data_IF_015320451103
#
_entry.id   IF_015320451103
#
_cell.length_a   1.000
_cell.length_b   1.000
_cell.length_c   1.000
_cell.angle_alpha   90.00
_cell.angle_beta   90.00
_cell.angle_gamma   90.00
#
_symmetry.space_group_name_H-M   'P 1'
#
loop_
_entity.id
_entity.type
_entity.pdbx_description
1 polymer ?
#
# COMPACT_ATOMS: atom_id res chain seq x y z
N UNK A 1 -18.73 -12.36 -11.62
CA UNK A 1 -17.20 -12.32 -11.37
C UNK A 1 -16.51 -11.01 -10.90
N UNK A 2 -16.99 -10.25 -11.60
CA UNK A 2 -16.50 -8.50 -11.31
C UNK A 2 -16.68 -8.12 -9.49
N UNK A 3 -17.44 -8.51 -8.87
CA UNK A 3 -17.65 -7.67 -7.73
C UNK A 3 -16.58 -8.33 -6.37
N UNK A 4 -16.24 -9.92 -6.97
CA UNK A 4 -15.19 -10.22 -6.68
C UNK A 4 -14.31 -10.14 -5.99
N UNK A 5 -13.89 -9.21 -7.38
CA UNK A 5 -12.25 -8.63 -7.46
C UNK A 5 -12.05 -7.22 -6.78
N UNK A 6 -13.11 -6.27 -7.03
CA UNK A 6 -13.27 -5.40 -6.09
C UNK A 6 -13.09 -5.62 -4.36
N UNK A 7 -14.14 -6.69 -3.97
CA UNK A 7 -13.71 -6.81 -2.56
C UNK A 7 -12.70 -7.70 -2.14
N UNK A 8 -11.65 -8.20 -2.76
CA UNK A 8 -10.86 -8.46 -2.53
C UNK A 8 -9.44 -8.08 -2.37
N UNK A 9 -9.43 -7.06 -3.31
CA UNK A 9 -8.29 -5.96 -3.56
C UNK A 9 -8.72 -5.04 -2.22
N UNK A 10 -10.05 -4.66 -1.85
CA UNK A 10 -10.35 -3.91 -1.20
C UNK A 10 -9.70 -4.07 0.19
N UNK A 11 -9.74 -6.12 0.53
CA UNK A 11 -9.40 -6.74 1.53
C UNK A 11 -7.80 -6.61 1.56
N UNK A 12 -7.27 -7.06 0.45
CA UNK A 12 -6.03 -6.50 0.31
C UNK A 12 -5.23 -5.20 0.82
N UNK A 13 -5.95 -4.12 0.58
CA UNK A 13 -5.88 -2.95 0.63
C UNK A 13 -5.62 -2.92 2.10
N UNK A 14 -6.41 -3.14 2.74
CA UNK A 14 -6.63 -3.05 4.60
C UNK A 14 -5.59 -4.15 5.02
N UNK A 15 -5.03 -5.11 4.27
CA UNK A 15 -3.81 -5.68 5.18
C UNK A 15 -2.87 -4.89 4.69
N UNK A 16 -2.95 -3.90 3.87
CA UNK A 16 -1.71 -3.48 3.56
C UNK A 16 -1.50 -2.07 4.60
N UNK A 17 -2.33 -1.63 5.12
CA UNK A 17 -2.09 -0.86 6.18
C UNK A 17 -1.24 -1.16 7.22
N UNK A 18 -1.08 -2.51 7.71
CA UNK A 18 -0.20 -2.68 8.97
C UNK A 18 1.09 -2.51 8.20
N UNK A 19 2.38 -3.77 7.15
CA UNK A 19 2.93 -3.50 6.75
C UNK A 19 3.43 -1.68 6.19
N UNK A 20 2.62 -0.90 6.07
CA UNK A 20 2.30 0.83 5.32
C UNK A 20 2.90 1.52 6.91
N UNK A 21 2.33 1.04 8.38
CA UNK A 21 2.57 1.68 9.28
C UNK A 21 4.06 0.87 10.21
N UNK A 22 4.34 -0.22 9.87
CA UNK A 22 5.68 -0.85 10.20
C UNK A 22 7.03 -0.18 8.94
N UNK A 23 6.49 -0.22 8.21
CA UNK A 23 7.94 0.58 7.32
C UNK A 23 7.78 1.70 7.56
N UNK A 24 6.58 2.78 7.89
CA UNK A 24 6.62 4.16 8.49
C UNK A 24 8.34 4.29 9.91
N UNK A 25 7.66 3.64 10.58
CA UNK A 25 8.43 2.61 11.72
C UNK A 25 9.84 2.73 11.47
N UNK A 26 9.74 1.58 10.52
CA UNK A 26 10.78 0.92 10.44
C UNK A 26 12.43 2.54 10.08
N UNK A 27 11.86 3.13 9.28
CA UNK A 27 12.42 4.39 9.09
C UNK A 27 13.53 5.30 10.24
N UNK A 28 12.53 5.06 11.42
CA UNK A 28 13.38 5.92 12.38
C UNK A 28 14.96 4.88 12.51
N UNK A 29 14.85 3.35 12.71
CA UNK A 29 16.12 2.66 12.99
C UNK A 29 16.88 2.98 11.71
N UNK A 30 16.68 3.11 10.59
CA UNK A 30 17.89 2.89 9.84
C UNK A 30 18.66 4.83 9.23
N UNK A 31 17.02 5.66 9.60
CA UNK A 31 17.36 7.00 9.12
C UNK A 31 19.10 7.70 9.71
N UNK A 32 19.60 7.17 11.02
CA UNK A 32 20.71 7.67 11.72
C UNK A 32 21.64 7.15 11.23
N UNK A 33 21.42 5.82 9.87
CA UNK A 33 22.85 5.76 9.19
C UNK A 33 22.51 5.81 7.88
N UNK A 34 21.74 6.08 7.64
CA UNK A 34 21.72 6.65 5.79
C UNK A 34 21.64 8.01 5.75
N UNK A 35 21.52 8.86 6.76
CA UNK A 35 20.81 9.95 6.80
C UNK A 35 18.98 9.85 6.12
N UNK A 36 18.28 11.05 6.69
CA UNK A 36 17.23 11.40 6.12
C UNK A 36 16.70 11.53 4.85
N UNK A 37 17.67 11.63 3.62
CA UNK A 37 17.60 12.15 2.27
C UNK A 37 17.50 10.77 1.60
N UNK A 38 18.11 9.77 2.09
CA UNK A 38 18.09 8.18 1.85
C UNK A 38 17.22 7.25 2.22
N UNK A 39 16.84 7.74 3.68
CA UNK A 39 15.83 6.86 4.64
C UNK A 39 14.06 7.20 4.11
N UNK A 40 13.94 7.94 3.29
CA UNK A 40 13.01 8.20 2.83
C UNK A 40 12.67 7.14 1.55
N UNK A 41 13.68 7.38 0.46
CA UNK A 41 13.57 7.04 -0.48
C UNK A 41 14.12 4.88 -0.58
N UNK A 42 14.42 4.73 0.72
CA UNK A 42 14.70 3.07 1.31
C UNK A 42 13.20 2.59 1.56
N UNK A 43 13.12 3.38 2.38
CA UNK A 43 11.73 3.29 2.80
C UNK A 43 10.34 3.04 2.12
N UNK A 44 10.05 3.61 1.00
CA UNK A 44 9.35 3.46 -0.06
C UNK A 44 9.75 2.50 -0.78
N UNK A 45 11.11 2.12 -1.43
CA UNK A 45 11.09 0.89 -2.15
C UNK A 45 11.02 -0.38 -1.57
N UNK A 46 11.59 -0.35 -0.02
CA UNK A 46 11.00 -1.24 0.76
C UNK A 46 9.22 -2.10 0.27
N UNK A 47 8.76 -0.42 0.90
CA UNK A 47 7.09 -0.84 0.74
C UNK A 47 6.94 -1.25 -0.62
N UNK A 48 7.00 -0.58 -1.87
CA UNK A 48 6.49 -0.74 -3.61
C UNK A 48 6.90 -2.53 -3.75
N UNK A 49 7.93 -3.00 -3.30
CA UNK A 49 8.70 -4.52 -3.20
C UNK A 49 7.15 -5.55 -2.44
N UNK A 50 6.96 -5.22 -1.25
CA UNK A 50 5.60 -5.99 -1.09
C UNK A 50 4.48 -5.58 -1.01
N UNK A 51 4.73 -4.09 -1.27
CA UNK A 51 3.04 -5.01 -2.23
C UNK A 51 3.22 -5.13 -3.70
N UNK A 52 3.95 -4.77 -4.76
CA UNK A 52 4.61 -6.16 -5.31
C UNK A 52 4.59 -7.24 -5.02
N UNK A 53 5.20 -8.22 -4.21
CA UNK A 53 4.89 -9.20 -4.10
C UNK A 53 3.81 -9.73 -3.79
N UNK A 54 2.92 -9.13 -2.82
CA UNK A 54 1.98 -9.55 -2.28
C UNK A 54 0.90 -9.60 -3.42
N UNK A 55 0.54 -8.71 -3.84
CA UNK A 55 -0.05 -8.72 -5.03
C UNK A 55 -0.26 -9.35 -5.93
N UNK A 56 1.32 -10.17 -6.49
CA UNK A 56 1.61 -11.34 -7.48
C UNK A 56 1.13 -12.37 -6.85
N UNK A 57 1.82 -12.55 -5.23
CA UNK A 57 1.45 -13.77 -4.87
C UNK A 57 -0.28 -14.21 -4.96
N UNK A 58 -1.06 -13.03 -4.36
CA UNK A 58 -2.81 -12.86 -4.63
C UNK A 58 -3.14 -13.07 -6.16
N UNK A 59 -2.67 -12.52 -6.73
CA UNK A 59 -3.32 -12.33 -8.30
C UNK A 59 -3.05 -14.32 -9.12
N UNK A 60 -2.07 -14.40 -8.39
CA UNK A 60 -1.53 -16.15 -8.82
C UNK A 60 -2.15 -17.25 -8.22
N UNK A 61 -2.80 -16.81 -6.99
CA UNK A 61 -3.41 -18.11 -6.21
C UNK A 61 -4.76 -17.83 -6.29
N UNK A 62 -5.25 -16.70 -6.39
CA UNK A 62 -6.60 -16.47 -6.31
C UNK A 62 -7.51 -17.16 -7.14
N UNK A 63 -6.69 -16.95 -8.40
CA UNK A 63 -7.99 -17.73 -9.70
C UNK A 63 -8.49 -16.44 -10.25
N UNK A 64 -8.92 -15.71 -9.94
CA UNK A 64 -9.44 -14.08 -10.37
C UNK A 64 -9.28 -13.96 -11.98
N UNK A 65 -9.51 -14.25 -12.45
CA UNK A 65 -9.61 -13.81 -13.79
C UNK A 65 -10.54 -11.91 -14.49
N UNK A 66 -10.25 -11.21 -14.39
CA UNK A 66 -10.66 -9.71 -15.12
C UNK A 66 -10.13 -9.39 -16.31
N UNK A 67 -10.99 -8.54 -17.10
CA UNK A 67 -10.28 -7.78 -18.07
C UNK A 67 -9.21 -6.84 -17.24
N UNK A 68 -8.59 -6.28 -18.53
CA UNK A 68 -7.47 -5.10 -18.17
C UNK A 68 -7.81 -4.11 -17.73
N UNK A 69 -9.30 -3.32 -17.99
CA UNK A 69 -9.32 -2.32 -17.89
C UNK A 69 -9.91 -2.40 -16.43
N UNK A 70 -9.94 -3.64 -15.60
CA UNK A 70 -10.94 -3.68 -14.53
C UNK A 70 -9.68 -3.56 -13.24
N UNK A 71 -8.61 -3.84 -13.19
CA UNK A 71 -7.30 -3.79 -12.53
C UNK A 71 -6.78 -2.42 -13.07
N UNK A 72 -7.30 -1.63 -13.76
CA UNK A 72 -6.84 -0.45 -13.44
C UNK A 72 -7.96 0.52 -12.39
N UNK A 73 -9.11 0.15 -12.60
CA UNK A 73 -9.88 0.50 -11.84
C UNK A 73 -9.41 0.41 -10.52
N UNK A 74 -9.23 -1.05 -9.69
CA UNK A 74 -8.51 -1.55 -8.45
C UNK A 74 -7.29 -0.85 -8.53
N UNK A 75 -6.78 -0.24 -9.63
CA UNK A 75 -5.52 0.38 -8.99
C UNK A 75 -6.06 2.03 -8.27
N UNK A 76 -6.45 2.98 -9.59
CA UNK A 76 -7.63 3.90 -9.20
C UNK A 76 -8.08 3.50 -7.38
N UNK A 77 -9.08 2.90 -7.62
CA UNK A 77 -9.89 2.57 -5.87
C UNK A 77 -7.94 2.68 -5.17
N UNK A 78 -7.24 2.12 -4.95
CA UNK A 78 -6.56 1.76 -4.11
C UNK A 78 -5.33 2.82 -3.89
N UNK A 79 -5.22 3.51 -5.00
CA UNK A 79 -4.89 5.29 -5.52
C UNK A 79 -5.78 6.19 -4.65
N UNK A 80 -7.05 6.02 -4.75
CA UNK A 80 -8.07 7.35 -3.68
C UNK A 80 -7.93 6.60 -2.29
N UNK A 81 -7.68 5.66 -1.79
CA UNK A 81 -8.19 5.06 -0.73
C UNK A 81 -6.40 5.21 0.24
N UNK A 82 -5.66 5.29 -0.38
CA UNK A 82 -4.27 5.46 0.00
C UNK A 82 -3.86 7.26 0.20
N UNK A 83 -4.33 7.63 -0.77
CA UNK A 83 -4.79 9.18 -0.79
C UNK A 83 -5.45 9.53 0.84
N UNK A 84 -6.97 8.97 0.75
CA UNK A 84 -7.21 9.73 1.73
C UNK A 84 -7.28 8.85 2.81
N UNK A 85 -6.60 8.13 3.34
CA UNK A 85 -6.07 7.32 4.58
C UNK A 85 -4.79 8.08 4.63
N UNK A 86 -3.37 8.78 3.95
CA UNK A 86 -2.58 9.42 4.44
C UNK A 86 -3.00 10.56 4.97
N UNK A 87 -4.41 11.46 4.25
CA UNK A 87 -4.62 12.97 5.08
C UNK A 87 -5.62 12.29 6.04
N UNK A 88 -6.27 11.76 6.46
CA UNK A 88 -6.77 11.03 7.44
C UNK A 88 -5.70 10.63 8.87
N UNK A 89 -5.38 9.90 8.42
CA UNK A 89 -3.98 9.54 9.82
C UNK A 89 -3.37 10.71 9.43
N UNK A 90 -2.90 11.78 9.27
CA UNK A 90 -1.91 12.87 8.94
C UNK A 90 -2.83 13.84 9.87
N UNK A 91 -3.90 13.61 9.58
CA UNK A 91 -5.38 14.92 10.44
C UNK A 91 -5.27 14.53 11.85
N UNK A 92 -5.87 13.26 11.82
CA UNK A 92 -6.43 12.55 13.16
C UNK A 92 -5.84 11.94 13.94
N UNK A 93 -4.58 11.39 13.73
CA UNK A 93 -3.67 10.73 14.17
C UNK A 93 -2.30 11.16 14.66
N UNK A 94 -1.45 11.71 13.65
CA UNK A 94 -0.14 12.60 13.73
C UNK A 94 -0.67 14.55 13.71
N UNK A 95 -1.78 14.64 13.82
CA UNK A 95 -2.17 16.10 14.42
C UNK A 95 -2.03 16.83 13.61
N UNK A 96 -1.14 16.88 12.76
CA UNK A 96 -1.02 18.11 10.72
C UNK A 96 -2.04 18.38 10.81
N UNK A 97 -2.71 19.80 11.34
CA UNK A 97 -3.48 21.13 10.81
C UNK A 97 -3.21 21.90 9.80
#
# INVERSE_FOLDING_TARGET
MVPKLYLYSFGLWLLFIIPAILNGISRGLYAPYTGELLAHPISSVIFSAVIFTVTYIFLKYSGISGKSVQFIYVGLMWLCLTICFEFLFGHFVIGHS
#
